data_IF_612329018266
#
_entry.id   IF_612329018266
#
_cell.length_a   1.000
_cell.length_b   1.000
_cell.length_c   1.000
_cell.angle_alpha   90.00
_cell.angle_beta   90.00
_cell.angle_gamma   90.00
#
_symmetry.space_group_name_H-M   'P 1'
#
loop_
_entity.id
_entity.type
_entity.pdbx_description
1 polymer ?
#
# COMPACT_ATOMS: atom_id res chain seq x y z
N UNK A 1 -39.38 3.65 -27.50
CA UNK A 1 -38.46 2.45 -26.98
C UNK A 1 -37.11 2.79 -27.28
N UNK A 2 -36.09 3.66 -26.02
CA UNK A 2 -35.00 3.10 -26.19
C UNK A 2 -34.17 1.82 -26.47
N UNK A 3 -33.34 1.66 -27.63
CA UNK A 3 -32.79 0.89 -27.85
C UNK A 3 -32.30 -0.61 -26.98
N UNK A 4 -31.90 -1.43 -26.30
CA UNK A 4 -30.68 -2.05 -25.41
C UNK A 4 -29.32 -1.86 -26.33
N UNK A 5 -28.25 -0.77 -25.38
CA UNK A 5 -26.69 -0.72 -25.51
C UNK A 5 -26.29 -1.96 -26.00
N UNK A 6 -25.35 -1.96 -27.14
CA UNK A 6 -24.51 -2.91 -28.16
C UNK A 6 -24.24 -3.19 -27.06
N UNK A 7 -22.89 -4.73 -27.07
CA UNK A 7 -22.13 -5.62 -26.79
C UNK A 7 -21.01 -4.64 -26.35
N UNK A 8 -20.63 -3.80 -27.29
CA UNK A 8 -19.45 -2.91 -27.42
C UNK A 8 -19.64 -1.64 -26.12
N UNK A 9 -20.83 -1.17 -26.48
CA UNK A 9 -20.89 -0.40 -24.91
C UNK A 9 -21.12 -0.81 -24.04
N UNK A 10 -21.38 -2.12 -23.74
CA UNK A 10 -21.53 -2.93 -22.36
C UNK A 10 -19.99 -3.10 -21.75
N UNK A 11 -19.19 -3.36 -23.13
CA UNK A 11 -17.56 -3.49 -22.82
C UNK A 11 -16.72 -1.94 -22.42
N UNK A 12 -17.26 -0.94 -22.65
CA UNK A 12 -16.48 0.49 -22.81
C UNK A 12 -16.96 0.53 -21.19
N UNK A 13 -18.48 0.15 -20.45
CA UNK A 13 -18.65 0.90 -19.79
C UNK A 13 -18.52 0.01 -18.64
N UNK A 14 -18.19 -1.24 -18.27
CA UNK A 14 -17.30 -2.36 -17.76
C UNK A 14 -15.82 -1.80 -17.76
N UNK A 15 -14.95 -1.55 -18.50
CA UNK A 15 -13.60 -1.25 -18.51
C UNK A 15 -13.48 0.18 -17.63
N UNK A 16 -14.52 1.66 -18.08
CA UNK A 16 -14.43 2.70 -17.25
C UNK A 16 -14.59 1.94 -15.88
N UNK A 17 -15.68 1.59 -15.09
CA UNK A 17 -16.17 1.32 -14.22
C UNK A 17 -14.69 0.81 -12.99
N UNK A 18 -13.84 -0.49 -14.01
CA UNK A 18 -12.66 -1.35 -13.56
C UNK A 18 -11.67 -0.19 -13.38
N UNK A 19 -11.58 0.71 -13.89
CA UNK A 19 -10.52 1.60 -14.36
C UNK A 19 -11.07 2.80 -12.96
N UNK A 20 -12.09 3.48 -12.81
CA UNK A 20 -12.48 3.85 -11.55
C UNK A 20 -12.58 3.37 -10.14
N UNK A 21 -13.13 1.78 -10.20
CA UNK A 21 -12.93 1.15 -8.56
C UNK A 21 -11.28 1.56 -8.38
N UNK A 22 -10.26 0.76 -9.30
CA UNK A 22 -8.52 0.92 -9.35
C UNK A 22 -8.85 2.02 -8.81
N UNK A 23 -8.74 3.15 -9.26
CA UNK A 23 -8.25 4.81 -9.04
C UNK A 23 -8.99 4.99 -7.29
N UNK A 24 -10.11 4.65 -6.87
CA UNK A 24 -10.65 4.96 -5.81
C UNK A 24 -10.21 4.49 -4.97
N UNK A 25 -9.32 2.85 -5.06
CA UNK A 25 -8.93 2.26 -3.86
C UNK A 25 -7.43 2.68 -3.85
N UNK A 26 -7.08 3.20 -4.74
CA UNK A 26 -5.54 3.84 -4.88
C UNK A 26 -5.87 4.87 -4.13
N UNK A 27 -6.50 5.81 -4.25
CA UNK A 27 -6.87 6.98 -3.57
C UNK A 27 -7.18 6.75 -2.17
N UNK A 28 -8.02 5.72 -1.33
CA UNK A 28 -7.86 5.58 -0.30
C UNK A 28 -6.51 5.02 0.27
N UNK A 29 -5.75 4.04 -0.41
CA UNK A 29 -4.36 3.63 0.09
C UNK A 29 -3.47 5.04 0.24
N UNK A 30 -3.46 5.97 -0.69
CA UNK A 30 -2.46 6.86 -0.33
C UNK A 30 -3.26 7.95 0.45
N UNK A 31 -4.72 7.83 0.54
CA UNK A 31 -4.68 8.93 1.21
C UNK A 31 -4.74 8.40 2.83
N UNK A 32 -4.56 7.00 3.14
CA UNK A 32 -4.04 6.02 4.52
C UNK A 32 -2.84 6.32 4.36
N UNK A 33 -1.79 6.36 3.35
CA UNK A 33 -0.62 6.35 3.92
C UNK A 33 0.20 7.96 4.11
N UNK A 34 -0.93 9.06 3.59
CA UNK A 34 -0.46 10.40 4.15
C UNK A 34 -0.69 10.92 5.32
N UNK A 35 -2.26 10.06 5.93
CA UNK A 35 -2.25 10.13 7.50
C UNK A 35 -1.32 9.58 8.59
N UNK A 36 -1.34 8.89 8.00
CA UNK A 36 -0.35 7.68 8.52
C UNK A 36 1.39 7.87 9.19
N UNK A 37 1.83 8.47 7.93
CA UNK A 37 3.43 9.09 7.78
C UNK A 37 3.47 10.60 8.45
N UNK A 38 2.67 11.05 7.76
CA UNK A 38 2.36 12.76 8.23
C UNK A 38 3.29 13.21 9.47
N UNK A 39 3.13 12.68 10.91
CA UNK A 39 3.67 12.71 11.86
C UNK A 39 5.07 12.40 12.37
N UNK A 40 5.67 11.97 11.50
CA UNK A 40 7.21 10.47 11.63
C UNK A 40 7.61 10.60 10.46
N UNK A 41 6.99 11.67 9.23
CA UNK A 41 8.51 11.63 7.67
C UNK A 41 7.75 13.25 7.12
N UNK A 42 9.18 13.08 6.55
CA UNK A 42 8.65 14.96 5.81
C UNK A 42 8.13 14.84 4.53
N UNK A 43 7.55 15.92 4.40
CA UNK A 43 6.34 15.77 3.12
C UNK A 43 6.96 15.02 2.27
N UNK A 44 8.25 15.21 1.69
CA UNK A 44 9.20 14.66 0.63
C UNK A 44 8.93 13.54 0.01
N UNK A 45 9.06 13.09 1.79
CA UNK A 45 9.60 11.77 1.74
C UNK A 45 8.03 10.79 1.49
N UNK A 46 7.24 11.62 2.09
CA UNK A 46 5.62 10.93 1.57
C UNK A 46 5.21 10.93 0.89
N UNK A 47 5.58 11.63 -0.34
CA UNK A 47 5.57 12.00 -1.84
C UNK A 47 6.11 10.77 -2.62
N UNK A 48 7.83 10.68 -1.86
CA UNK A 48 7.87 9.25 -2.38
C UNK A 48 7.42 7.74 -2.15
N UNK A 49 6.96 7.66 -1.16
CA UNK A 49 6.16 6.47 -0.19
C UNK A 49 4.95 6.67 -0.91
N UNK A 50 3.96 7.59 -1.96
CA UNK A 50 2.80 7.69 -2.68
C UNK A 50 3.25 7.17 -3.61
N UNK A 51 4.37 7.68 -4.25
CA UNK A 51 4.99 7.18 -5.88
C UNK A 51 5.22 5.82 -5.85
N UNK A 52 5.37 5.02 -4.79
CA UNK A 52 6.14 4.16 -4.75
C UNK A 52 4.90 2.72 -4.53
N UNK A 53 3.69 2.92 -3.69
CA UNK A 53 2.90 2.75 -2.87
C UNK A 53 1.62 2.63 -4.89
N UNK A 54 1.62 3.80 -6.01
CA UNK A 54 1.44 3.63 -7.13
C UNK A 54 1.88 2.41 -8.00
N UNK A 55 3.58 2.45 -7.86
CA UNK A 55 3.88 1.35 -8.60
C UNK A 55 3.73 -0.08 -8.30
N UNK A 56 3.53 -0.14 -6.68
CA UNK A 56 2.92 -1.28 -6.12
C UNK A 56 1.76 -1.75 -6.46
N UNK A 57 0.69 -0.65 -6.36
CA UNK A 57 -0.85 -1.16 -6.83
C UNK A 57 -0.88 -1.57 -8.44
N UNK A 58 -0.15 -0.49 -8.91
CA UNK A 58 -0.07 -1.19 -10.93
C UNK A 58 0.75 -2.48 -10.37
N UNK A 59 1.44 -3.29 -9.99
CA UNK A 59 1.87 -3.75 -10.15
C UNK A 59 3.13 -3.66 -11.05
N UNK A 60 4.00 -2.68 -11.09
CA UNK A 60 5.03 -2.14 -11.98
C UNK A 60 6.19 -3.05 -11.44
N UNK A 61 7.61 -2.50 -12.13
CA UNK A 61 8.66 -2.97 -11.91
C UNK A 61 9.25 -2.56 -10.46
N UNK A 62 9.23 -3.20 -9.32
CA UNK A 62 9.93 -2.77 -7.87
C UNK A 62 10.85 -2.15 -7.98
N UNK A 63 11.87 -2.67 -9.26
CA UNK A 63 13.81 -2.09 -9.24
C UNK A 63 13.38 -0.58 -9.01
N UNK A 64 12.21 0.12 -9.48
CA UNK A 64 12.06 1.56 -9.62
C UNK A 64 11.68 2.24 -8.23
N UNK A 65 11.58 1.29 -7.29
CA UNK A 65 11.30 2.19 -5.99
C UNK A 65 12.46 3.06 -5.12
N UNK A 66 11.76 4.08 -4.75
CA UNK A 66 12.89 4.80 -3.71
C UNK A 66 12.70 4.69 -2.33
N UNK A 67 14.37 4.27 -1.84
CA UNK A 67 14.07 4.45 -0.26
C UNK A 67 13.94 5.85 0.16
N UNK A 68 13.05 5.50 0.91
CA UNK A 68 12.85 6.91 2.20
C UNK A 68 13.62 6.60 3.59
N UNK A 69 13.49 7.49 4.19
CA UNK A 69 14.05 8.05 5.02
C UNK A 69 12.78 8.59 6.25
N UNK A 70 12.84 7.85 7.14
CA UNK A 70 11.74 7.40 8.34
C UNK A 70 12.52 9.03 10.16
N UNK A 71 11.79 8.86 10.92
CA UNK A 71 11.93 9.41 11.79
C UNK A 71 11.94 8.26 12.63
N UNK A 72 13.16 8.22 13.80
CA UNK A 72 13.36 7.04 14.47
C UNK A 72 12.57 6.28 15.38
N UNK A 73 11.08 7.22 15.61
CA UNK A 73 10.06 6.76 16.27
C UNK A 73 9.40 5.60 15.58
N UNK A 74 9.42 4.77 14.42
CA UNK A 74 8.99 4.30 14.07
C UNK A 74 9.79 2.77 13.98
N UNK A 75 9.12 1.63 14.54
CA UNK A 75 9.99 0.31 14.40
C UNK A 75 9.42 -0.69 12.99
N UNK A 76 10.15 -1.81 13.36
CA UNK A 76 9.25 -2.85 12.13
C UNK A 76 8.29 -3.28 12.35
N UNK A 77 7.76 -3.51 13.56
CA UNK A 77 6.46 -3.86 13.21
C UNK A 77 5.74 -2.90 13.37
N UNK A 78 5.59 -1.47 13.36
CA UNK A 78 5.35 -0.45 12.77
C UNK A 78 5.33 -0.58 10.87
N UNK A 79 6.28 -0.96 10.36
CA UNK A 79 6.36 -1.18 9.02
C UNK A 79 5.73 -2.30 8.71
N UNK A 80 5.60 -3.45 9.20
CA UNK A 80 5.15 -4.49 9.12
C UNK A 80 3.30 -4.61 8.85
N UNK A 81 2.76 -3.72 9.78
CA UNK A 81 1.63 -3.41 10.27
C UNK A 81 0.96 -2.53 9.26
N UNK A 82 2.21 -1.33 8.34
CA UNK A 82 1.70 -0.44 7.11
C UNK A 82 1.55 -1.48 6.14
N UNK A 83 2.34 -2.75 6.01
CA UNK A 83 2.29 -3.26 4.87
C UNK A 83 1.23 -3.86 4.94
N UNK A 84 1.09 -4.46 5.96
CA UNK A 84 -0.72 -5.19 6.40
C UNK A 84 -1.56 -4.71 5.80
N UNK A 85 -1.72 -3.84 6.17
CA UNK A 85 -2.56 -2.85 5.67
C UNK A 85 -3.09 -2.56 4.49
N UNK A 86 -1.94 -1.65 3.64
CA UNK A 86 -1.77 -1.91 2.39
C UNK A 86 -1.98 -3.16 1.44
N UNK A 87 -1.53 -4.61 1.99
CA UNK A 87 -1.46 -5.74 1.35
C UNK A 87 -3.10 -5.75 1.14
N UNK A 88 -3.71 -6.17 2.43
CA UNK A 88 -5.14 -6.40 2.89
C UNK A 88 -6.27 -5.70 2.10
N UNK A 89 -6.17 -3.99 1.85
CA UNK A 89 -6.65 -3.10 1.10
C UNK A 89 -6.97 -3.55 -0.30
N UNK A 90 -5.56 -3.71 -0.64
CA UNK A 90 -5.51 -3.46 -2.39
C UNK A 90 -5.91 -5.46 -2.78
N UNK A 91 -5.94 -6.39 -1.72
CA UNK A 91 -6.16 -7.72 -1.44
C UNK A 91 -5.40 -8.35 -3.69
N UNK A 92 -3.98 -7.94 -3.68
CA UNK A 92 -3.86 -7.95 -4.60
C UNK A 92 -2.27 -8.85 -4.23
N UNK A 93 -2.22 -10.06 -4.97
CA UNK A 93 -0.39 -10.64 -5.39
C UNK A 93 -0.29 -11.54 -3.97
N UNK A 94 0.71 -11.83 -4.08
CA UNK A 94 1.11 -12.83 -2.64
C UNK A 94 2.11 -11.75 -1.39
N UNK A 95 1.95 -11.98 -0.01
CA UNK A 95 2.48 -11.32 0.83
C UNK A 95 3.88 -10.98 0.72
N UNK A 96 4.52 -11.79 -0.08
CA UNK A 96 6.11 -12.22 -0.31
C UNK A 96 6.26 -10.66 -1.19
N UNK A 97 5.22 -9.85 -1.89
CA UNK A 97 5.24 -8.92 -2.81
C UNK A 97 4.79 -7.98 -2.18
N UNK A 98 4.74 -7.51 -1.18
CA UNK A 98 4.48 -6.44 -0.21
C UNK A 98 5.90 -6.58 1.23
N UNK A 99 6.47 -7.65 1.14
CA UNK A 99 7.64 -8.16 2.00
C UNK A 99 8.91 -7.39 1.18
N UNK A 100 8.41 -8.10 -0.07
CA UNK A 100 10.27 -7.21 -0.59
C UNK A 100 9.71 -5.60 -1.17
N UNK A 101 8.75 -5.27 -1.11
CA UNK A 101 8.20 -3.68 -1.29
C UNK A 101 8.58 -2.73 0.06
N UNK A 102 8.69 -3.39 0.95
CA UNK A 102 8.92 -2.74 1.76
C UNK A 102 10.70 -2.69 2.69
N UNK A 103 10.71 -3.91 2.29
CA UNK A 103 12.55 -4.09 2.71
C UNK A 103 12.97 -3.02 1.45
N UNK A 104 12.65 -3.06 0.45
CA UNK A 104 12.89 -1.90 -0.47
C UNK A 104 12.70 -0.06 -0.15
N UNK A 105 11.86 -0.16 0.65
CA UNK A 105 11.01 1.19 0.87
C UNK A 105 11.79 1.69 2.09
N UNK A 106 11.50 0.90 3.00
CA UNK A 106 12.19 0.86 4.41
C UNK A 106 13.44 0.71 5.02
N UNK A 107 14.67 0.41 4.08
CA UNK A 107 16.11 0.02 4.78
C UNK A 107 16.63 0.04 5.51
N UNK A 108 16.46 1.20 6.69
CA UNK A 108 17.10 1.75 7.56
C UNK A 108 16.23 1.04 8.82
N UNK A 109 15.07 0.99 8.38
CA UNK A 109 14.01 0.31 10.04
C UNK A 109 14.37 -1.54 9.58
N UNK A 110 14.30 -2.21 8.39
CA UNK A 110 14.67 -3.18 8.13
C UNK A 110 15.83 -4.03 7.59
N UNK A 111 16.55 -2.99 7.88
CA UNK A 111 18.24 -3.36 7.38
C UNK A 111 18.23 -5.37 8.16
N UNK A 112 18.25 -5.84 9.43
CA UNK A 112 18.29 -7.07 9.82
C UNK A 112 17.32 -7.98 9.99
N UNK A 113 15.92 -7.56 9.22
CA UNK A 113 15.04 -8.66 8.75
C UNK A 113 15.05 -8.87 7.72
N UNK A 114 15.02 -10.20 7.79
CA UNK A 114 14.56 -10.72 6.52
C UNK A 114 13.63 -10.92 6.01
N UNK A 115 13.44 -11.08 4.17
CA UNK A 115 12.20 -10.44 3.38
C UNK A 115 11.17 -11.61 4.01
N UNK A 116 11.89 -13.10 3.88
CA UNK A 116 10.06 -14.06 5.07
C UNK A 116 10.08 -14.18 6.05
N UNK A 117 10.80 -13.51 7.26
CA UNK A 117 10.31 -13.11 8.20
C UNK A 117 9.11 -11.43 8.21
N UNK A 118 9.75 -10.34 7.17
CA UNK A 118 8.67 -9.73 6.96
C UNK A 118 7.27 -9.82 6.60
N UNK A 119 7.25 -11.23 5.92
CA UNK A 119 5.88 -11.72 5.42
C UNK A 119 5.15 -12.78 6.19
N UNK A 120 6.35 -13.27 7.50
CA UNK A 120 5.45 -14.06 7.96
C UNK A 120 4.77 -13.30 9.25
N UNK A 121 5.72 -12.42 9.39
CA UNK A 121 4.89 -11.43 10.98
C UNK A 121 4.40 -10.11 10.44
N UNK A 122 4.06 -9.89 9.06
CA UNK A 122 3.31 -8.47 8.89
C UNK A 122 2.27 -8.07 10.20
N UNK A 123 1.44 -8.87 10.29
CA UNK A 123 -0.07 -8.70 11.38
C UNK A 123 0.45 -9.61 12.84
N UNK A 124 1.79 -9.95 13.47
CA UNK A 124 2.56 -10.22 14.87
C UNK A 124 2.26 -8.72 15.82
N UNK A 125 1.30 -9.08 16.87
CA UNK A 125 1.34 -8.02 17.98
C UNK A 125 0.55 -6.89 17.85
N UNK A 126 -0.83 -6.97 16.78
CA UNK A 126 -1.85 -6.38 16.27
C UNK A 126 -1.90 -5.19 17.38
N UNK A 127 -1.97 -5.35 18.80
CA UNK A 127 -1.91 -4.13 19.77
C UNK A 127 -0.59 -3.57 20.08
N UNK A 128 0.57 -3.75 19.34
CA UNK A 128 1.77 -3.40 19.58
C UNK A 128 1.94 -2.38 18.80
N UNK A 129 2.95 -1.03 18.39
CA UNK A 129 2.79 -0.63 17.36
C UNK A 129 2.29 0.46 17.21
N UNK A 130 3.14 2.44 16.81
CA UNK A 130 2.64 2.74 16.57
C UNK A 130 0.81 3.00 15.21
N UNK A 131 1.58 2.45 14.50
CA UNK A 131 1.11 2.06 13.11
C UNK A 131 0.29 0.68 13.45
N UNK A 132 -1.41 0.96 13.53
CA UNK A 132 -2.33 -0.11 14.39
C UNK A 132 -3.02 -0.96 12.90
N UNK A 133 -3.02 -2.42 13.19
CA UNK A 133 -3.85 -2.71 11.68
C UNK A 133 -5.20 -2.42 12.02
N UNK A 134 -5.73 -2.44 10.58
CA UNK A 134 -7.21 -2.33 10.27
C UNK A 134 -7.49 -2.75 9.35
N UNK A 135 -9.05 -3.49 9.17
CA UNK A 135 -10.05 -4.24 8.79
C UNK A 135 -10.22 -3.75 7.57
N UNK A 136 -10.43 -2.22 7.76
CA UNK A 136 -10.83 -2.03 6.77
C UNK A 136 -9.96 -0.21 6.16
N UNK A 137 -9.82 0.20 5.33
CA UNK A 137 -8.80 1.56 5.41
C UNK A 137 -9.83 2.77 4.76
N UNK A 138 -11.03 2.13 4.43
CA UNK A 138 -12.07 3.28 4.05
C UNK A 138 -12.90 3.44 5.69
N UNK A 139 -12.45 3.24 6.29
CA UNK A 139 -13.84 3.63 8.00
C UNK A 139 -13.27 4.38 8.80
N UNK A 140 -11.81 5.03 8.45
CA UNK A 140 -11.03 6.20 8.96
C UNK A 140 -11.65 7.71 9.02
#
# INVERSE_FOLDING_TARGET
>A
MTEPPSLEDIRNEQLQNKAKEREEKLNVALNYTRKTFAPYVLDEQIEFLCVNLQLYADKLNLENLRSIKTSKDLSSIDISHFGWNIWNHFNIGKRIEIAHFLKRVFPDILKDVEVESIKSHLKDDELKGIIKIQKSLTEQ
#
